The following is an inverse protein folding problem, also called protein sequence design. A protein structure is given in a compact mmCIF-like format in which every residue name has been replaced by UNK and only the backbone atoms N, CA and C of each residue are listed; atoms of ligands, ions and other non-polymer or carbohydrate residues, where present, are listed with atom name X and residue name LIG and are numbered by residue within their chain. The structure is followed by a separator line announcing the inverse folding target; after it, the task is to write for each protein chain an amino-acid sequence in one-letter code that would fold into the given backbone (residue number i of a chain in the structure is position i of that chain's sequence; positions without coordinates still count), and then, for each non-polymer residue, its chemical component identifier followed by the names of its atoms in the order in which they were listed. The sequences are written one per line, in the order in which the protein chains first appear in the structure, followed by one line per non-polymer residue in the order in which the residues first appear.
data_IF_451608966555
#
_entry.id   IF_451608966555
#
_cell.length_a   1.000
_cell.length_b   1.000
_cell.length_c   1.000
_cell.angle_alpha   90.00
_cell.angle_beta   90.00
_cell.angle_gamma   90.00
#
_symmetry.space_group_name_H-M   'P 1'
#
loop_
_entity.id
_entity.type
_entity.pdbx_description
1 polymer ?
#
# COMPACT_ATOMS: atom_id res chain seq x y z
N UNK A 1 36.02 -26.80 -55.52
CA UNK A 1 34.70 -25.53 -55.40
C UNK A 1 35.22 -25.72 -53.55
N UNK A 2 35.92 -24.41 -52.76
CA UNK A 2 35.59 -24.71 -51.52
C UNK A 2 34.55 -23.65 -51.41
N UNK A 3 34.04 -24.55 -50.45
CA UNK A 3 33.56 -23.42 -49.83
C UNK A 3 33.47 -23.02 -48.61
N UNK A 4 33.92 -22.24 -48.24
CA UNK A 4 34.72 -21.43 -47.22
C UNK A 4 33.57 -20.68 -45.99
N UNK A 5 32.83 -21.96 -44.85
CA UNK A 5 31.84 -21.38 -43.79
C UNK A 5 32.27 -20.02 -43.19
N UNK A 6 31.34 -19.05 -43.58
CA UNK A 6 31.90 -17.90 -42.06
C UNK A 6 31.45 -18.34 -41.14
N UNK A 7 31.98 -18.10 -39.98
CA UNK A 7 31.55 -17.92 -39.07
C UNK A 7 31.69 -16.87 -38.17
N UNK A 8 30.03 -16.45 -38.39
CA UNK A 8 29.94 -15.04 -37.71
C UNK A 8 30.00 -15.66 -36.25
N UNK A 9 30.60 -14.85 -35.22
CA UNK A 9 30.30 -14.31 -33.87
C UNK A 9 29.25 -14.35 -33.53
N UNK A 10 28.55 -15.05 -32.70
CA UNK A 10 27.60 -14.99 -32.29
C UNK A 10 27.84 -13.88 -30.75
N UNK A 11 27.46 -12.79 -31.07
CA UNK A 11 27.92 -11.78 -29.33
C UNK A 11 26.73 -11.98 -29.08
N UNK A 12 27.21 -12.50 -27.83
CA UNK A 12 27.42 -12.68 -26.55
C UNK A 12 26.28 -11.93 -26.16
N UNK A 13 24.98 -11.56 -26.33
CA UNK A 13 24.03 -10.83 -25.27
C UNK A 13 24.39 -10.88 -23.52
N UNK A 14 25.23 -10.50 -23.23
CA UNK A 14 25.10 -10.43 -21.67
C UNK A 14 23.61 -10.26 -21.26
N UNK A 15 23.43 -11.23 -20.86
CA UNK A 15 22.30 -12.03 -19.50
C UNK A 15 22.24 -10.63 -18.59
N UNK A 16 21.86 -9.62 -18.54
CA UNK A 16 21.72 -8.88 -17.07
C UNK A 16 21.04 -9.61 -15.97
N UNK A 17 21.00 -10.02 -15.50
CA UNK A 17 20.31 -10.69 -14.29
C UNK A 17 19.56 -10.09 -13.33
N UNK A 18 18.40 -10.37 -13.08
CA UNK A 18 17.55 -9.36 -12.60
C UNK A 18 17.80 -8.98 -10.60
N UNK A 19 18.72 -9.42 -10.48
CA UNK A 19 19.65 -8.87 -8.95
C UNK A 19 20.62 -8.12 -9.29
N UNK A 20 20.88 -7.25 -10.24
CA UNK A 20 21.73 -6.51 -10.58
C UNK A 20 21.51 -5.29 -10.82
N UNK A 21 20.21 -5.26 -10.76
CA UNK A 21 19.44 -4.19 -11.46
C UNK A 21 18.58 -3.28 -9.69
N UNK A 22 18.76 -4.11 -8.53
CA UNK A 22 18.39 -4.28 -7.52
C UNK A 22 19.23 -3.37 -6.54
N UNK A 23 19.11 -2.40 -5.61
CA UNK A 23 19.68 -1.54 -5.19
C UNK A 23 19.25 -1.38 -3.58
N UNK A 24 19.66 -1.71 -1.90
CA UNK A 24 19.17 -1.53 -1.28
C UNK A 24 19.31 -0.63 -0.62
N UNK A 25 18.98 0.76 0.23
CA UNK A 25 19.45 1.35 1.39
C UNK A 25 18.74 1.47 2.51
N UNK A 26 19.32 1.53 3.33
CA UNK A 26 18.77 2.29 4.37
C UNK A 26 18.78 3.80 4.93
N UNK A 27 17.89 4.62 5.33
CA UNK A 27 18.05 5.87 5.62
C UNK A 27 18.48 6.41 7.11
N UNK A 28 18.70 7.50 7.69
CA UNK A 28 19.18 7.66 8.63
C UNK A 28 17.83 7.96 9.54
N UNK A 29 16.71 7.59 9.35
CA UNK A 29 15.55 7.48 10.23
C UNK A 29 14.74 5.78 10.19
N UNK A 30 15.82 5.07 9.58
CA UNK A 30 15.93 3.56 9.17
C UNK A 30 14.88 3.06 8.03
N UNK A 31 14.63 3.90 7.44
CA UNK A 31 13.78 3.43 6.32
C UNK A 31 14.37 2.97 5.55
N UNK A 32 13.66 1.77 5.30
CA UNK A 32 14.48 1.49 4.22
C UNK A 32 14.05 0.99 2.70
N UNK A 33 14.78 1.27 1.87
CA UNK A 33 14.76 1.60 0.55
C UNK A 33 15.00 1.08 -0.76
N UNK A 34 14.42 0.64 -1.46
CA UNK A 34 14.88 -0.53 -2.77
C UNK A 34 14.86 0.33 -3.59
N UNK A 35 15.75 0.44 -4.63
CA UNK A 35 15.79 0.77 -5.97
C UNK A 35 15.98 -0.56 -6.92
N UNK A 36 15.32 -0.41 -8.26
CA UNK A 36 15.26 -1.50 -9.06
C UNK A 36 15.10 -0.63 -10.24
N UNK A 37 16.08 -0.49 -10.73
CA UNK A 37 16.18 0.12 -12.31
C UNK A 37 15.66 -0.57 -13.78
N UNK A 38 14.79 0.57 -14.04
CA UNK A 38 14.28 -0.14 -15.41
C UNK A 38 14.53 1.36 -16.58
N UNK A 39 14.85 1.15 -17.46
CA UNK A 39 15.39 2.43 -18.35
C UNK A 39 14.79 2.18 -19.83
N UNK A 40 13.26 0.90 -20.10
CA UNK A 40 13.28 0.81 -20.68
C UNK A 40 11.93 1.77 -21.31
N UNK A 41 11.58 2.29 -20.55
CA UNK A 41 10.42 3.03 -20.14
C UNK A 41 10.36 4.54 -19.48
N UNK A 42 10.02 5.61 -19.61
CA UNK A 42 10.42 6.80 -18.89
C UNK A 42 9.39 6.56 -17.42
N UNK A 43 8.76 5.72 -16.95
CA UNK A 43 7.52 5.50 -16.14
C UNK A 43 8.45 5.01 -15.21
N UNK A 44 7.80 5.44 -13.52
CA UNK A 44 8.31 4.84 -12.38
C UNK A 44 7.28 4.56 -11.73
N UNK A 45 7.23 3.33 -10.65
CA UNK A 45 6.25 3.05 -9.56
C UNK A 45 7.23 3.36 -8.11
N UNK A 46 6.47 4.43 -7.40
CA UNK A 46 7.06 4.28 -6.07
C UNK A 46 5.84 3.39 -5.39
N UNK A 47 6.38 2.84 -4.40
CA UNK A 47 5.34 2.12 -3.56
C UNK A 47 5.82 2.11 -1.84
N UNK A 48 5.32 2.61 -1.21
CA UNK A 48 5.58 2.70 0.04
C UNK A 48 4.53 1.42 1.04
N UNK A 49 5.30 0.74 1.73
CA UNK A 49 4.91 -0.21 2.37
C UNK A 49 5.25 -0.27 3.80
N UNK A 50 4.31 -0.08 4.68
CA UNK A 50 4.35 -0.84 6.22
C UNK A 50 3.83 -1.86 6.88
N UNK A 51 4.82 -2.33 7.32
CA UNK A 51 4.81 -3.71 7.97
C UNK A 51 3.38 -3.90 9.07
N UNK A 52 2.47 -3.54 8.65
CA UNK A 52 0.97 -3.24 9.52
C UNK A 52 -0.17 -3.81 8.77
N UNK A 53 -1.01 -4.70 8.78
CA UNK A 53 -2.04 -4.73 8.60
C UNK A 53 -2.86 -5.35 9.40
N UNK A 54 -4.59 -6.50 9.04
CA UNK A 54 -5.31 -7.26 9.63
C UNK A 54 -4.38 -8.05 11.13
N UNK A 55 -3.38 -8.86 10.54
CA UNK A 55 -2.76 -9.44 11.52
C UNK A 55 -1.97 -9.36 13.03
N UNK A 56 -2.26 -7.67 13.20
CA UNK A 56 -1.89 -6.91 14.17
C UNK A 56 -3.05 -6.37 15.07
N UNK A 57 -4.31 -6.83 14.61
CA UNK A 57 -5.12 -6.36 15.03
C UNK A 57 -5.73 -6.74 16.22
N UNK A 58 -6.67 -6.97 16.75
CA UNK A 58 -7.48 -7.94 17.86
C UNK A 58 -8.81 -7.21 18.04
N UNK A 59 -9.41 -7.96 18.64
CA UNK A 59 -11.14 -7.76 18.78
C UNK A 59 -11.39 -6.15 19.63
N UNK A 60 -12.18 -6.02 18.78
CA UNK A 60 -12.61 -4.37 19.47
C UNK A 60 -12.23 -3.57 18.28
N UNK A 61 -11.54 -3.91 17.32
CA UNK A 61 -10.63 -2.83 16.28
C UNK A 61 -10.28 -3.81 15.19
N UNK A 62 -10.96 -4.39 14.87
CA UNK A 62 -10.53 -4.79 13.74
C UNK A 62 -10.89 -4.38 12.30
N UNK A 63 -10.65 -4.19 11.28
CA UNK A 63 -10.48 -3.65 10.41
C UNK A 63 -9.76 -2.03 10.61
N UNK A 64 -9.34 -2.16 11.68
CA UNK A 64 -8.92 -0.09 11.89
C UNK A 64 -7.82 -0.29 10.46
N UNK A 65 -6.96 -1.09 10.38
CA UNK A 65 -5.63 -0.84 9.04
C UNK A 65 -6.35 -0.70 7.52
N UNK A 66 -7.41 -1.25 7.46
CA UNK A 66 -8.32 -1.31 6.45
C UNK A 66 -9.00 0.45 6.25
N UNK A 67 -10.09 0.77 7.03
CA UNK A 67 -10.27 2.22 7.75
C UNK A 67 -9.35 3.22 7.44
N UNK A 68 -7.94 3.21 8.26
CA UNK A 68 -6.84 4.04 8.41
C UNK A 68 -6.24 4.01 6.70
N UNK A 69 -6.14 2.92 5.69
CA UNK A 69 -5.97 3.38 4.28
C UNK A 69 -6.71 4.41 3.62
N UNK A 70 -8.15 4.08 3.85
CA UNK A 70 -8.90 5.07 3.37
C UNK A 70 -8.76 6.59 3.61
N UNK A 71 -8.64 6.14 4.95
CA UNK A 71 -8.41 8.28 6.06
C UNK A 71 -7.13 8.17 5.21
N UNK A 72 -5.71 7.66 4.29
CA UNK A 72 -5.00 8.53 4.29
C UNK A 72 -5.17 9.32 2.78
N UNK A 73 -6.29 9.29 2.61
CA UNK A 73 -6.33 9.92 1.03
C UNK A 73 -7.62 11.28 1.37
N UNK A 74 -7.50 11.80 2.85
CA UNK A 74 -8.55 12.50 3.57
C UNK A 74 -7.73 14.16 3.41
N UNK A 75 -6.40 14.28 3.51
CA UNK A 75 -5.68 15.11 3.41
C UNK A 75 -4.91 14.89 4.68
N UNK A 76 -4.12 15.81 4.98
CA UNK A 76 -3.06 16.09 6.12
C UNK A 76 -3.22 17.97 6.49
N UNK A 77 -2.57 18.14 7.41
CA UNK A 77 -2.12 19.95 7.75
C UNK A 77 -1.84 20.75 6.99
N UNK A 78 -1.12 20.00 5.76
CA UNK A 78 -0.64 20.96 4.40
C UNK A 78 -1.60 20.74 3.19
N UNK A 79 -2.33 19.91 3.19
CA UNK A 79 -2.56 18.96 1.81
C UNK A 79 -3.96 18.97 1.46
N UNK A 80 -5.12 18.91 1.24
CA UNK A 80 -6.56 18.96 1.22
C UNK A 80 -6.61 17.24 0.81
N UNK A 81 -8.14 17.13 1.31
CA UNK A 81 -8.49 15.83 1.31
C UNK A 81 -8.81 15.66 -0.73
N UNK A 82 -8.39 14.43 -1.11
CA UNK A 82 -8.35 14.08 -2.67
C UNK A 82 -7.34 15.30 -3.31
N UNK A 83 -6.40 15.90 -2.56
CA UNK A 83 -5.74 16.36 -3.85
C UNK A 83 -4.56 15.91 -4.35
N UNK A 84 -3.61 14.60 -3.28
CA UNK A 84 -2.75 13.75 -4.34
C UNK A 84 -3.43 13.42 -5.25
N UNK A 85 -4.36 12.67 -5.00
CA UNK A 85 -4.75 11.91 -5.94
C UNK A 85 -5.20 13.01 -7.47
N UNK A 86 -5.98 13.95 -7.24
CA UNK A 86 -6.11 14.56 -8.07
C UNK A 86 -4.82 15.17 -8.87
N UNK A 87 -3.64 15.48 -8.17
CA UNK A 87 -2.15 15.61 -8.82
C UNK A 87 -2.09 14.65 -9.75
N UNK A 88 -1.69 13.50 -9.07
CA UNK A 88 -1.49 11.89 -9.87
C UNK A 88 -2.12 11.99 -11.33
N UNK A 89 -3.76 12.17 -11.13
CA UNK A 89 -4.62 11.88 -12.21
C UNK A 89 -4.60 13.17 -13.21
N UNK A 90 -4.05 14.07 -12.52
CA UNK A 90 -3.29 15.43 -13.89
C UNK A 90 -2.06 15.54 -14.62
N UNK A 91 -1.20 14.70 -13.63
CA UNK A 91 0.32 14.17 -14.23
C UNK A 91 0.21 13.35 -15.33
N UNK A 92 -1.17 12.34 -15.48
CA UNK A 92 -1.28 11.22 -16.35
C UNK A 92 -1.23 9.85 -15.74
N UNK A 93 -0.62 9.72 -14.24
CA UNK A 93 -0.07 8.90 -13.53
C UNK A 93 -1.79 7.63 -12.93
N UNK A 94 -1.39 7.35 -12.36
CA UNK A 94 -2.35 6.12 -11.38
C UNK A 94 -1.62 6.38 -10.15
N UNK A 95 -2.47 5.99 -9.20
CA UNK A 95 -2.15 5.62 -7.88
C UNK A 95 -3.28 4.61 -7.22
N UNK A 96 -2.97 3.53 -5.98
CA UNK A 96 -3.70 2.63 -5.50
C UNK A 96 -3.08 2.57 -3.60
N UNK A 97 -3.95 1.89 -3.34
CA UNK A 97 -3.52 1.34 -2.11
C UNK A 97 -4.52 -0.04 -1.68
N UNK A 98 -3.35 -0.98 -1.01
CA UNK A 98 -4.03 -1.99 -0.21
C UNK A 98 -3.91 -2.51 1.11
N UNK A 99 -4.80 -3.22 1.97
CA UNK A 99 -4.35 -3.60 2.77
C UNK A 99 -4.18 -5.35 3.15
N UNK A 100 -3.19 -5.43 3.21
CA UNK A 100 -3.16 -7.18 3.53
C UNK A 100 -3.53 -7.72 5.26
N UNK A 101 -2.83 -8.65 4.97
CA UNK A 101 -2.54 -9.71 6.59
C UNK A 101 -1.31 -8.51 7.42
N UNK A 102 -0.07 -8.70 6.73
CA UNK A 102 1.02 -8.30 7.28
C UNK A 102 1.29 -6.99 6.55
N UNK A 103 0.86 -6.59 6.34
CA UNK A 103 1.16 -5.44 5.86
C UNK A 103 -0.03 -3.96 4.56
N UNK A 104 0.54 -2.73 5.18
CA UNK A 104 0.27 -2.00 4.41
C UNK A 104 0.16 -1.47 3.08
N UNK A 105 0.50 -1.14 1.68
CA UNK A 105 0.76 -0.63 0.90
C UNK A 105 -0.10 -0.02 0.28
N UNK A 106 0.55 1.92 -0.15
CA UNK A 106 0.24 2.50 -1.55
C UNK A 106 1.27 2.79 -2.47
N UNK A 107 0.70 3.37 -3.71
CA UNK A 107 1.44 2.74 -4.70
C UNK A 107 1.10 3.76 -6.05
N UNK A 108 1.86 4.51 -6.45
CA UNK A 108 1.51 5.58 -7.79
C UNK A 108 2.78 5.57 -8.96
N UNK A 109 2.20 5.16 -10.27
CA UNK A 109 2.84 5.05 -11.32
C UNK A 109 2.41 6.58 -11.92
N UNK A 110 3.74 6.81 -12.63
CA UNK A 110 3.80 8.28 -12.95
C UNK A 110 5.06 8.19 -13.95
N UNK A 111 5.40 9.31 -14.88
CA UNK A 111 6.42 9.46 -15.44
C UNK A 111 7.43 9.83 -14.88
N UNK A 112 8.69 9.55 -14.74
CA UNK A 112 10.12 9.71 -13.88
C UNK A 112 10.00 11.40 -13.38
N UNK A 113 9.97 12.46 -14.04
CA UNK A 113 9.62 13.95 -13.60
C UNK A 113 8.81 14.16 -12.42
N UNK A 114 8.03 13.25 -12.16
CA UNK A 114 6.69 13.61 -10.99
C UNK A 114 7.49 12.73 -10.03
N UNK A 115 8.37 11.95 -9.83
CA UNK A 115 9.07 11.09 -9.00
C UNK A 115 8.80 11.92 -7.67
N UNK A 116 9.63 12.95 -7.55
CA UNK A 116 10.18 13.83 -6.72
C UNK A 116 8.35 14.43 -6.00
N UNK A 117 7.46 14.31 -6.69
CA UNK A 117 5.71 14.97 -6.46
C UNK A 117 5.41 13.88 -5.65
N UNK A 118 5.38 12.81 -5.93
CA UNK A 118 4.81 11.54 -5.28
C UNK A 118 5.56 11.19 -3.71
N UNK A 119 6.88 11.47 -3.72
CA UNK A 119 7.78 11.30 -2.50
C UNK A 119 7.74 12.16 -1.67
N UNK A 120 7.34 13.82 -2.18
CA UNK A 120 6.82 14.86 -1.36
C UNK A 120 5.01 14.32 -0.64
N UNK A 121 4.06 14.16 -1.33
CA UNK A 121 3.06 13.94 -0.86
C UNK A 121 3.29 12.67 0.32
N UNK A 122 3.56 11.57 -0.38
CA UNK A 122 4.15 10.42 0.63
C UNK A 122 4.95 10.67 2.11
N UNK A 123 5.46 11.49 1.86
CA UNK A 123 6.19 11.95 3.13
C UNK A 123 5.33 12.96 3.70
N UNK A 124 4.25 13.79 3.55
CA UNK A 124 3.52 14.33 4.23
C UNK A 124 2.78 13.77 4.43
N UNK A 125 1.61 12.72 4.25
CA UNK A 125 0.43 11.90 4.96
C UNK A 125 1.17 10.73 5.81
N UNK A 126 2.60 10.40 5.58
CA UNK A 126 3.16 10.07 6.69
C UNK A 126 3.62 10.41 8.30
N UNK A 127 3.79 11.85 8.33
CA UNK A 127 3.66 12.48 9.12
C UNK A 127 2.56 13.82 9.93
N UNK A 128 1.92 14.17 8.55
CA UNK A 128 0.53 15.37 9.19
C UNK A 128 -0.53 14.69 8.50
N UNK A 129 -0.86 13.33 9.04
CA UNK A 129 -1.91 12.96 8.87
C UNK A 129 -2.80 13.55 9.68
N UNK A 130 -4.36 14.03 8.69
CA UNK A 130 -5.44 15.02 9.60
C UNK A 130 -6.60 14.06 9.68
N UNK A 131 -6.68 12.79 11.27
CA UNK A 131 -7.81 12.07 11.30
C UNK A 131 -8.59 13.04 12.21
N UNK A 132 -9.91 13.66 11.63
CA UNK A 132 -11.04 14.06 12.22
C UNK A 132 -12.01 13.52 12.35
N UNK A 133 -13.09 13.65 13.06
CA UNK A 133 -14.13 12.86 13.07
C UNK A 133 -15.24 12.76 12.03
N UNK A 134 -15.41 13.62 11.33
CA UNK A 134 -16.10 14.06 10.40
C UNK A 134 -15.70 12.96 9.23
N UNK A 135 -14.26 12.67 8.81
CA UNK A 135 -14.19 12.09 7.68
C UNK A 135 -14.04 10.67 7.94
N UNK A 136 -14.02 10.14 9.02
CA UNK A 136 -14.27 8.86 9.91
C UNK A 136 -15.60 8.84 9.52
N UNK A 137 -16.60 9.18 10.04
CA UNK A 137 -18.00 8.92 9.98
C UNK A 137 -18.25 8.69 8.57
N UNK A 138 -17.80 9.45 7.62
CA UNK A 138 -17.98 9.07 6.24
C UNK A 138 -17.30 7.86 5.59
N UNK A 139 -16.05 7.43 6.12
CA UNK A 139 -15.45 6.71 5.62
C UNK A 139 -15.75 5.10 6.11
N UNK A 140 -16.10 5.39 7.69
CA UNK A 140 -16.83 3.93 8.18
C UNK A 140 -18.03 3.46 7.43
N UNK A 141 -19.08 4.69 7.00
CA UNK A 141 -19.90 3.98 6.09
C UNK A 141 -19.80 3.79 4.88
N UNK A 142 -19.18 4.28 4.04
CA UNK A 142 -17.84 3.23 3.02
C UNK A 142 -17.50 2.06 3.03
N UNK A 143 -16.93 1.82 4.10
CA UNK A 143 -16.10 0.58 4.72
C UNK A 143 -17.39 -0.56 5.09
N UNK A 144 -18.45 0.21 5.79
CA UNK A 144 -19.30 -0.65 5.72
C UNK A 144 -20.10 -1.16 4.50
N UNK A 145 -20.29 -0.29 3.81
CA UNK A 145 -20.82 -0.67 1.94
C UNK A 145 -20.21 -2.04 1.90
N UNK A 146 -18.72 -1.24 1.58
CA UNK A 146 -17.80 -2.31 1.10
C UNK A 146 -17.72 -3.86 1.35
N UNK A 147 -17.98 -3.97 2.71
CA UNK A 147 -18.38 -5.12 3.45
C UNK A 147 -19.40 -5.60 3.29
N UNK A 148 -20.09 -5.20 3.46
CA UNK A 148 -21.76 -5.63 3.01
C UNK A 148 -21.76 -6.24 1.30
N UNK A 149 -20.91 -5.56 0.11
CA UNK A 149 -20.80 -5.86 -1.22
C UNK A 149 -19.88 -7.02 -1.57
N UNK A 150 -18.78 -7.38 -0.79
CA UNK A 150 -17.91 -7.77 -0.87
C UNK A 150 -17.71 -9.31 -0.08
N UNK A 151 -18.36 -9.25 1.38
CA UNK A 151 -18.35 -10.52 2.36
C UNK A 151 -20.11 -10.53 2.43
N UNK A 152 -21.33 -9.57 2.80
CA UNK A 152 -22.49 -10.45 3.44
C UNK A 152 -23.41 -10.78 2.37
N UNK A 153 -23.06 -9.85 1.25
CA UNK A 153 -23.82 -10.31 0.08
C UNK A 153 -23.24 -11.36 -0.86
N UNK A 154 -21.90 -11.47 -0.67
CA UNK A 154 -21.50 -12.68 -1.18
C UNK A 154 -21.62 -13.99 -0.72
N UNK A 155 -22.01 -15.40 -1.08
CA UNK A 155 -22.00 -16.50 -0.15
C UNK A 155 -20.58 -17.56 -0.40
N UNK A 156 -20.13 -17.33 -1.05
CA UNK A 156 -18.36 -17.94 -1.39
C UNK A 156 -17.30 -17.03 -0.63
N UNK A 157 -17.96 -15.54 -0.62
CA UNK A 157 -16.90 -14.80 0.27
C UNK A 157 -16.94 -15.09 1.87
N UNK A 158 -18.57 -15.11 1.99
CA UNK A 158 -19.15 -15.20 3.71
C UNK A 158 -18.67 -16.66 4.02
N UNK A 159 -18.32 -17.72 3.11
CA UNK A 159 -17.99 -18.88 3.48
C UNK A 159 -16.49 -19.49 4.14
N UNK A 160 -15.72 -18.34 2.79
CA UNK A 160 -14.40 -18.13 3.24
C UNK A 160 -13.94 -17.67 4.60
N UNK A 161 -14.67 -16.82 4.82
CA UNK A 161 -14.73 -15.82 6.19
C UNK A 161 -14.34 -16.85 7.26
N UNK A 162 -15.92 -17.62 7.08
CA UNK A 162 -16.13 -18.61 8.32
C UNK A 162 -15.08 -20.24 8.63
N UNK A 163 -14.79 -20.21 7.18
CA UNK A 163 -13.54 -21.38 7.31
C UNK A 163 -12.60 -20.50 7.99
N UNK A 164 -12.17 -19.61 7.62
CA UNK A 164 -10.81 -18.89 8.21
C UNK A 164 -10.85 -18.88 9.72
N UNK A 165 -12.09 -18.28 10.47
CA UNK A 165 -12.49 -18.54 11.58
C UNK A 165 -12.25 -19.29 12.52
N UNK A 166 -13.24 -20.69 11.68
CA UNK A 166 -12.40 -21.88 12.21
C UNK A 166 -11.69 -22.55 11.76
N UNK A 167 -10.75 -22.49 11.26
CA UNK A 167 -9.38 -23.15 11.07
C UNK A 167 -8.21 -22.02 12.23
N UNK A 168 -8.12 -20.67 11.84
CA UNK A 168 -7.22 -19.71 12.91
C UNK A 168 -7.88 -18.94 14.34
N UNK A 169 -9.22 -19.61 14.51
CA UNK A 169 -9.89 -18.73 15.60
C UNK A 169 -9.75 -17.53 15.75
N UNK A 170 -9.37 -16.95 16.56
CA UNK A 170 -9.54 -15.20 16.58
C UNK A 170 -7.51 -14.86 16.85
N UNK A 171 -6.79 -16.41 16.12
CA UNK A 171 -5.31 -16.04 15.63
C UNK A 171 -5.59 -15.07 14.96
N UNK A 172 -4.50 -14.13 14.35
CA UNK A 172 -3.86 -13.14 13.44
C UNK A 172 -4.64 -13.39 12.23
N UNK A 173 -4.50 -14.85 11.89
CA UNK A 173 -5.05 -14.82 10.17
C UNK A 173 -6.65 -15.34 10.02
N UNK A 174 -6.97 -15.97 11.18
CA UNK A 174 -8.66 -15.35 11.37
C UNK A 174 -9.36 -14.44 10.84
N UNK A 175 -8.99 -12.94 11.65
CA UNK A 175 -9.27 -11.82 11.33
C UNK A 175 -9.87 -11.39 10.10
N UNK A 176 -10.72 -10.93 9.51
CA UNK A 176 -11.14 -10.43 8.64
C UNK A 176 -10.64 -9.45 8.38
N UNK A 177 -9.79 -8.93 6.98
CA UNK A 177 -8.84 -7.73 6.94
C UNK A 177 -9.53 -6.28 6.80
N UNK A 178 -11.30 -6.80 5.95
CA UNK A 178 -11.66 -5.39 6.66
C UNK A 178 -12.54 -5.60 7.46
N UNK A 179 -12.07 -6.55 8.60
CA UNK A 179 -13.14 -6.12 9.90
C UNK A 179 -14.35 -6.63 10.15
N UNK A 180 -15.15 -6.71 11.01
CA UNK A 180 -16.38 -7.27 11.73
C UNK A 180 -16.58 -6.15 10.86
N UNK A 181 -18.35 -6.02 11.30
CA UNK A 181 -19.36 -4.81 11.41
C UNK A 181 -19.52 -4.18 12.40
N UNK A 182 -19.15 -4.86 13.57
CA UNK A 182 -19.55 -4.27 14.77
C UNK A 182 -18.27 -3.51 15.40
N UNK A 183 -16.69 -3.81 15.31
CA UNK A 183 -15.73 -3.35 15.20
C UNK A 183 -15.61 -2.10 14.38
N UNK A 184 -15.84 -2.11 12.78
CA UNK A 184 -15.77 -1.31 12.19
C UNK A 184 -16.86 0.26 12.54
N UNK A 185 -17.79 -0.42 13.34
CA UNK A 185 -18.66 0.77 13.50
C UNK A 185 -18.56 1.23 14.91
N UNK A 186 -17.33 0.70 16.21
CA UNK A 186 -16.98 1.46 16.96
C UNK A 186 -15.59 2.20 17.27
N UNK A 187 -14.85 1.74 16.39
CA UNK A 187 -13.55 2.12 15.72
C UNK A 187 -13.96 4.11 15.71
N UNK A 188 -12.40 5.39 16.56
CA UNK A 188 -12.83 5.88 16.88
C UNK A 188 -11.89 6.71 16.26
N UNK A 189 -11.72 8.30 16.60
CA UNK A 189 -10.36 8.58 16.22
C UNK A 189 -8.89 8.28 16.81
N UNK A 190 -9.51 8.61 17.93
CA UNK A 190 -8.17 7.96 19.16
C UNK A 190 -7.43 6.54 18.82
N UNK A 191 -8.56 5.77 18.77
CA UNK A 191 -8.05 4.25 18.00
C UNK A 191 -7.04 4.25 16.55
N UNK A 192 -7.68 5.33 15.99
CA UNK A 192 -6.86 6.02 14.58
C UNK A 192 -5.40 6.16 14.84
N UNK A 193 -5.70 7.18 15.45
CA UNK A 193 -4.49 8.19 15.92
C UNK A 193 -3.51 7.16 16.79
N UNK A 194 -3.76 6.23 17.81
CA UNK A 194 -2.93 5.59 17.92
C UNK A 194 -2.17 4.51 17.54
N UNK A 195 -3.42 3.65 16.39
CA UNK A 195 -2.79 2.90 15.31
C UNK A 195 -1.79 3.84 14.04
N UNK A 196 -1.81 4.93 13.65
CA UNK A 196 -1.08 5.81 12.91
C UNK A 196 0.31 6.02 13.31
N UNK A 197 0.53 6.58 14.61
CA UNK A 197 1.51 6.51 14.95
C UNK A 197 2.46 5.91 15.72
N UNK A 198 1.60 4.66 15.78
CA UNK A 198 2.50 3.47 16.24
C UNK A 198 3.39 2.81 15.01
N UNK A 199 2.64 2.76 13.70
CA UNK A 199 3.07 1.76 12.44
C UNK A 199 3.48 2.71 11.50
N UNK A 200 2.98 3.76 11.49
CA UNK A 200 3.05 5.04 10.30
C UNK A 200 4.09 5.25 10.50
N UNK A 201 5.52 5.26 10.41
CA UNK A 201 6.78 5.50 10.69
C UNK A 201 7.60 5.16 10.00
N UNK A 202 9.15 5.93 9.37
CA UNK A 202 10.09 5.42 8.58
C UNK A 202 10.37 3.76 8.95
N UNK A 203 10.41 3.86 10.37
CA UNK A 203 11.74 2.64 10.81
C UNK A 203 10.46 1.11 10.37
N UNK A 204 9.16 1.21 10.24
CA UNK A 204 8.60 0.24 10.00
C UNK A 204 7.97 0.44 8.63
N UNK A 205 8.44 1.01 7.54
CA UNK A 205 8.33 1.13 6.64
C UNK A 205 9.55 0.50 5.21
N UNK A 206 9.36 0.24 4.36
CA UNK A 206 9.90 0.34 3.04
C UNK A 206 9.84 0.83 1.77
N UNK A 207 10.12 1.46 1.44
CA UNK A 207 10.16 2.67 0.00
C UNK A 207 10.40 1.73 -0.98
N UNK A 208 9.95 1.35 -2.43
CA UNK A 208 9.73 0.60 -3.08
C UNK A 208 10.17 1.92 -4.42
N UNK A 209 10.89 1.56 -5.10
CA UNK A 209 11.39 2.78 -6.76
C UNK A 209 11.83 2.32 -7.74
N UNK A 210 10.64 1.78 -8.36
CA UNK A 210 11.00 1.04 -9.58
C UNK A 210 10.65 1.24 -11.05
N UNK A 211 11.64 1.92 -11.82
CA UNK A 211 11.96 2.50 -13.20
C UNK A 211 13.05 3.22 -13.79
#
# INVERSE_FOLDING_TARGET
FLMGFILFPCLGVAEIKFSDRIEEYSLDNEMKVILIQDKRSPIVVSSLWYKVGSSFEYPGVTGISHILEHMMFKGTTTTEAGEFSRIIKQLGGSENAFTGRDFTGYYQKVHKDYLETCLKYESDRMVNLMLNQEDLRTEREVVKEERRLRTEDNPSSKAYEKIGMQIFGLQKYGIPIIGTMEDISNINTQDLKDWYNRYYKPSNATLIIAG
#
